data_IF_720250064606
#
_entry.id   IF_720250064606
#
_cell.length_a   1.000
_cell.length_b   1.000
_cell.length_c   1.000
_cell.angle_alpha   90.00
_cell.angle_beta   90.00
_cell.angle_gamma   90.00
#
_symmetry.space_group_name_H-M   'P 1'
#
loop_
_entity.id
_entity.type
_entity.pdbx_description
1 polymer ?
#
# COMPACT_ATOMS: atom_id res chain seq x y z
N UNK A 1 -29.14 -1.27 11.80
CA UNK A 1 -29.76 -0.12 11.36
C UNK A 1 -31.00 -0.40 11.04
N UNK A 2 -32.63 -0.45 11.29
CA UNK A 2 -33.66 0.36 10.92
C UNK A 2 -33.73 1.36 9.81
N UNK A 3 -34.42 1.10 8.78
CA UNK A 3 -34.98 2.38 7.74
C UNK A 3 -35.62 3.64 8.89
N UNK A 4 -36.15 3.23 10.02
CA UNK A 4 -36.73 3.93 11.36
C UNK A 4 -35.57 4.84 12.19
N UNK A 5 -34.78 4.44 12.62
CA UNK A 5 -33.70 4.91 12.90
C UNK A 5 -32.80 6.29 12.16
N UNK A 6 -33.36 7.40 12.59
CA UNK A 6 -32.93 8.43 12.35
C UNK A 6 -31.09 9.02 13.25
N UNK A 7 -30.56 8.38 12.25
CA UNK A 7 -29.21 9.21 13.27
C UNK A 7 -29.00 10.30 13.17
N UNK A 8 -28.35 11.16 14.15
CA UNK A 8 -28.51 12.83 14.16
C UNK A 8 -28.05 13.07 12.97
N UNK A 9 -27.63 14.42 12.68
CA UNK A 9 -27.80 14.99 11.07
C UNK A 9 -26.18 15.23 11.62
N UNK A 10 -25.35 15.32 12.98
CA UNK A 10 -23.92 15.66 13.31
C UNK A 10 -23.50 14.57 13.19
N UNK A 11 -23.78 13.12 12.65
CA UNK A 11 -23.26 11.83 12.85
C UNK A 11 -22.49 12.20 11.08
N UNK A 12 -21.57 11.47 11.16
CA UNK A 12 -20.04 11.19 9.84
C UNK A 12 -20.18 9.76 9.43
N UNK A 13 -19.76 9.64 8.44
CA UNK A 13 -19.54 8.41 7.60
C UNK A 13 -17.77 8.18 7.62
N UNK A 14 -18.07 6.98 8.81
CA UNK A 14 -16.72 6.30 8.85
C UNK A 14 -15.52 6.38 7.50
N UNK A 15 -14.47 7.25 8.08
CA UNK A 15 -13.76 8.19 7.42
C UNK A 15 -12.44 6.97 6.39
N UNK A 16 -12.32 5.85 7.09
CA UNK A 16 -11.69 4.70 6.65
C UNK A 16 -12.64 4.14 5.09
N UNK A 17 -13.73 4.12 5.19
CA UNK A 17 -14.61 3.29 4.38
C UNK A 17 -14.84 4.06 2.56
N UNK A 18 -14.80 5.66 3.31
CA UNK A 18 -15.11 6.54 2.38
C UNK A 18 -13.99 7.14 1.72
N UNK A 19 -13.27 7.68 2.55
CA UNK A 19 -11.76 8.52 1.95
C UNK A 19 -10.75 7.73 0.94
N UNK A 20 -10.23 6.83 1.11
CA UNK A 20 -9.32 6.13 0.24
C UNK A 20 -10.29 6.25 -1.44
N UNK A 21 -11.36 6.06 -1.54
CA UNK A 21 -12.51 6.05 -2.63
C UNK A 21 -12.36 7.32 -2.98
N UNK A 22 -12.98 8.16 -2.40
CA UNK A 22 -12.90 9.37 -2.41
C UNK A 22 -11.64 10.09 -2.98
N UNK A 23 -10.70 10.11 -2.61
CA UNK A 23 -8.97 10.69 -3.03
C UNK A 23 -8.99 9.77 -4.38
N UNK A 24 -9.21 8.35 -4.58
CA UNK A 24 -8.93 7.98 -6.07
C UNK A 24 -9.75 8.91 -6.83
N UNK A 25 -11.11 8.82 -6.74
CA UNK A 25 -11.76 9.93 -7.57
C UNK A 25 -11.27 11.32 -7.80
N UNK A 26 -11.25 12.23 -7.15
CA UNK A 26 -10.54 13.81 -6.96
C UNK A 26 -9.50 13.06 -7.82
N UNK A 27 -8.17 12.32 -7.29
CA UNK A 27 -7.17 12.58 -7.91
C UNK A 27 -7.43 12.01 -9.55
N UNK A 28 -8.47 11.51 -10.54
CA UNK A 28 -8.57 10.81 -11.24
C UNK A 28 -9.23 12.30 -11.86
N UNK A 29 -10.01 12.73 -11.49
CA UNK A 29 -11.09 14.25 -11.84
C UNK A 29 -9.54 15.12 -12.51
N UNK A 30 -8.73 15.13 -11.25
CA UNK A 30 -8.07 16.47 -11.42
C UNK A 30 -6.91 16.03 -12.84
N UNK A 31 -6.58 14.64 -12.65
CA UNK A 31 -5.68 13.20 -13.97
C UNK A 31 -6.37 13.74 -15.03
N UNK A 32 -7.31 13.96 -15.26
CA UNK A 32 -7.87 14.03 -16.93
C UNK A 32 -8.59 15.91 -17.10
N UNK A 33 -8.33 16.66 -15.90
CA UNK A 33 -8.42 17.87 -16.51
C UNK A 33 -7.82 18.54 -17.52
N UNK A 34 -8.14 19.34 -18.83
CA UNK A 34 -7.23 19.55 -19.86
C UNK A 34 -6.25 20.29 -19.54
N UNK A 35 -5.09 20.09 -20.61
CA UNK A 35 -3.81 20.73 -20.93
C UNK A 35 -4.35 22.19 -20.94
N UNK A 36 -5.12 22.81 -21.85
CA UNK A 36 -6.00 23.50 -21.92
C UNK A 36 -7.17 23.78 -21.90
N UNK A 37 -7.45 24.37 -20.67
CA UNK A 37 -8.99 24.31 -20.26
C UNK A 37 -9.94 25.80 -20.70
N UNK A 38 -11.30 25.41 -21.31
CA UNK A 38 -11.63 26.46 -21.53
C UNK A 38 -12.33 27.50 -20.34
N UNK A 39 -12.44 28.53 -20.35
CA UNK A 39 -13.41 29.09 -19.40
C UNK A 39 -14.62 28.51 -18.57
N UNK A 40 -15.29 27.74 -19.27
CA UNK A 40 -16.43 26.97 -18.58
C UNK A 40 -15.74 25.64 -18.01
N UNK A 41 -14.88 25.18 -18.58
CA UNK A 41 -13.96 24.02 -17.94
C UNK A 41 -13.61 24.68 -16.60
N UNK A 42 -12.89 25.47 -16.12
CA UNK A 42 -12.29 26.65 -15.23
C UNK A 42 -13.38 27.03 -14.33
N UNK A 43 -14.48 27.29 -14.74
CA UNK A 43 -15.39 27.38 -13.75
C UNK A 43 -16.02 26.16 -13.32
N UNK A 44 -16.34 25.37 -13.89
CA UNK A 44 -16.70 23.85 -13.39
C UNK A 44 -16.29 23.17 -12.54
N UNK A 45 -14.94 23.70 -12.56
CA UNK A 45 -13.97 22.99 -11.53
C UNK A 45 -13.72 23.76 -10.00
N UNK A 46 -13.83 24.88 -10.62
CA UNK A 46 -13.39 25.75 -9.74
C UNK A 46 -15.03 25.66 -8.76
N UNK A 47 -16.08 25.32 -9.01
CA UNK A 47 -17.25 25.31 -8.61
C UNK A 47 -17.04 24.19 -8.12
N UNK A 48 -16.49 23.08 -8.42
CA UNK A 48 -16.71 21.31 -8.04
C UNK A 48 -15.85 21.42 -6.90
N UNK A 49 -14.48 21.77 -6.42
CA UNK A 49 -13.47 21.70 -5.51
C UNK A 49 -13.90 22.99 -4.48
N UNK A 50 -14.59 24.00 -4.98
CA UNK A 50 -15.04 24.55 -3.88
C UNK A 50 -16.23 24.18 -3.03
N UNK A 51 -17.07 23.58 -3.56
CA UNK A 51 -18.46 22.79 -2.91
C UNK A 51 -18.06 21.15 -2.37
N UNK A 52 -17.10 21.12 -3.41
CA UNK A 52 -16.77 19.75 -2.12
C UNK A 52 -16.45 19.93 -1.02
N UNK A 53 -15.62 20.77 -0.37
CA UNK A 53 -15.74 21.18 0.96
C UNK A 53 -17.17 21.06 2.10
N UNK A 54 -18.47 21.19 1.31
CA UNK A 54 -19.31 21.51 1.95
C UNK A 54 -20.28 20.10 2.32
N UNK A 55 -19.77 19.19 1.50
CA UNK A 55 -20.46 17.91 1.14
C UNK A 55 -19.72 16.80 1.71
N UNK A 56 -18.90 16.69 2.00
CA UNK A 56 -17.68 16.14 2.71
C UNK A 56 -18.32 15.22 4.13
N UNK A 57 -19.05 13.97 3.96
CA UNK A 57 -19.80 12.97 4.83
C UNK A 57 -18.80 13.02 6.18
N UNK A 58 -18.05 13.86 6.81
CA UNK A 58 -17.13 14.14 8.43
C UNK A 58 -17.08 15.83 8.21
N UNK A 59 -17.93 15.96 9.07
CA UNK A 59 -17.45 17.63 9.89
C UNK A 59 -16.25 17.88 10.09
N UNK A 60 -15.21 17.63 10.94
CA UNK A 60 -13.99 17.57 10.55
C UNK A 60 -13.11 18.07 9.55
N UNK A 61 -13.83 16.60 8.75
CA UNK A 61 -13.10 16.86 7.03
C UNK A 61 -13.55 18.25 6.25
N UNK A 62 -14.55 18.46 6.49
CA UNK A 62 -15.60 19.81 5.80
C UNK A 62 -14.53 21.16 6.30
N UNK A 63 -14.31 20.78 7.50
CA UNK A 63 -13.66 22.09 8.41
C UNK A 63 -12.34 22.33 8.15
N UNK A 64 -11.58 21.32 8.02
CA UNK A 64 -10.23 20.88 7.78
C UNK A 64 -9.99 21.60 6.07
N UNK A 65 -11.02 21.02 5.33
CA UNK A 65 -10.59 21.20 3.68
C UNK A 65 -10.67 22.54 3.60
N UNK A 66 -11.58 23.44 3.76
CA UNK A 66 -12.15 24.97 3.91
C UNK A 66 -10.81 25.61 4.89
N UNK A 67 -10.71 25.20 5.57
CA UNK A 67 -8.99 25.95 6.11
C UNK A 67 -8.04 25.69 4.68
N UNK A 68 -7.49 24.36 4.24
CA UNK A 68 -6.70 24.33 3.41
C UNK A 68 -6.44 24.67 2.47
N UNK A 69 -8.17 25.04 1.88
CA UNK A 69 -7.95 25.74 0.04
C UNK A 69 -8.22 26.60 0.40
N UNK A 70 -7.94 27.54 1.30
CA UNK A 70 -7.90 29.14 1.41
C UNK A 70 -6.15 29.39 1.99
N UNK A 71 -5.38 29.18 2.69
CA UNK A 71 -4.14 28.56 2.66
C UNK A 71 -2.94 29.02 1.68
N UNK A 72 -2.46 30.45 1.90
CA UNK A 72 -1.26 30.51 0.58
C UNK A 72 -0.50 29.65 -0.51
N UNK A 73 0.07 28.42 0.18
CA UNK A 73 0.12 27.56 -0.36
C UNK A 73 -0.88 26.56 -1.39
N UNK A 74 -2.50 26.62 -0.85
CA UNK A 74 -3.10 26.06 -1.69
C UNK A 74 -4.01 26.43 -1.87
N UNK A 75 -4.06 27.74 -1.78
CA UNK A 75 -5.52 28.58 -2.04
C UNK A 75 -6.26 28.41 -4.00
N UNK A 76 -7.57 28.08 -3.36
CA UNK A 76 -8.27 27.52 -4.47
C UNK A 76 -8.20 28.73 -5.37
N UNK A 77 -7.74 29.28 -6.26
CA UNK A 77 -8.04 30.19 -7.41
C UNK A 77 -8.05 29.76 -8.89
N UNK A 78 -7.58 30.58 -9.57
CA UNK A 78 -7.63 30.49 -11.52
C UNK A 78 -6.30 29.98 -11.45
N UNK A 79 -5.29 30.24 -10.88
CA UNK A 79 -4.11 29.78 -11.28
C UNK A 79 -3.82 28.36 -10.64
N UNK A 80 -4.72 27.72 -9.43
CA UNK A 80 -4.59 26.16 -9.81
C UNK A 80 -5.21 26.02 -10.79
N UNK A 81 -5.94 26.08 -11.80
CA UNK A 81 -6.60 25.83 -12.54
C UNK A 81 -6.09 25.90 -13.96
N UNK A 82 -5.02 26.91 -13.84
CA UNK A 82 -4.52 27.27 -15.20
C UNK A 82 -4.34 26.16 -16.27
N UNK A 83 -4.07 24.62 -15.70
CA UNK A 83 -3.99 23.59 -16.49
C UNK A 83 -4.12 22.11 -15.78
N UNK A 84 -3.70 21.10 -16.41
CA UNK A 84 -3.70 19.87 -15.54
C UNK A 84 -2.05 19.56 -14.71
N UNK A 85 -1.41 20.12 -14.86
CA UNK A 85 -0.36 20.09 -14.00
C UNK A 85 -0.78 20.72 -12.54
N UNK A 86 -1.11 22.21 -12.90
CA UNK A 86 -1.34 23.12 -11.38
C UNK A 86 -2.21 22.39 -10.40
N UNK A 87 -3.39 21.64 -11.44
CA UNK A 87 -4.55 21.35 -10.57
C UNK A 87 -4.26 20.10 -9.94
N UNK A 88 -3.46 19.25 -11.13
CA UNK A 88 -3.46 17.55 -10.36
C UNK A 88 -1.94 18.14 -8.79
N UNK A 89 -1.32 18.90 -8.97
CA UNK A 89 -0.06 19.62 -8.11
C UNK A 89 -0.75 20.17 -6.90
N UNK A 90 -1.84 20.94 -7.22
CA UNK A 90 -2.55 21.45 -5.80
C UNK A 90 -3.33 20.59 -5.03
N UNK A 91 -4.01 19.73 -5.83
CA UNK A 91 -4.62 18.28 -5.11
C UNK A 91 -3.79 17.51 -4.44
N UNK A 92 -2.83 17.20 -4.68
CA UNK A 92 -1.21 16.46 -4.29
C UNK A 92 -1.15 17.08 -3.03
N UNK A 93 -0.43 18.49 -2.61
CA UNK A 93 -0.25 19.57 -1.72
C UNK A 93 -1.75 19.44 -0.86
N UNK A 94 -2.66 19.24 -1.33
CA UNK A 94 -4.18 19.28 0.03
C UNK A 94 -4.33 17.89 0.42
N UNK A 95 -4.07 16.67 -0.43
CA UNK A 95 -3.74 15.43 -0.05
C UNK A 95 -2.93 15.25 1.36
N UNK A 96 -1.54 15.78 1.05
CA UNK A 96 -0.42 16.16 2.01
C UNK A 96 -0.87 16.88 3.04
N UNK A 97 -1.24 18.02 3.26
CA UNK A 97 -1.58 18.66 4.32
C UNK A 97 -2.51 17.62 5.13
N UNK A 98 -3.51 16.70 4.71
CA UNK A 98 -4.30 15.55 4.94
C UNK A 98 -3.72 14.86 5.69
N UNK A 99 -2.26 14.32 4.85
CA UNK A 99 -1.71 13.18 5.24
C UNK A 99 -0.73 13.60 6.77
N UNK A 100 -0.27 15.00 6.99
CA UNK A 100 0.32 15.83 7.83
C UNK A 100 -0.62 15.35 9.33
N UNK A 101 -1.83 16.26 8.71
CA UNK A 101 -2.76 15.98 9.92
C UNK A 101 -2.86 15.07 10.81
N UNK A 102 -3.10 13.72 10.12
CA UNK A 102 -3.46 12.64 10.80
C UNK A 102 -2.23 11.82 11.21
N UNK A 103 -0.52 12.68 10.90
CA UNK A 103 0.35 12.00 11.05
C UNK A 103 1.00 10.83 10.22
N UNK A 104 0.14 10.74 8.94
CA UNK A 104 0.63 10.01 7.90
C UNK A 104 2.48 10.58 7.39
N UNK A 105 3.64 9.71 8.14
CA UNK A 105 4.65 10.11 7.34
C UNK A 105 5.00 9.50 6.21
N UNK A 106 4.89 7.89 5.57
CA UNK A 106 4.85 7.74 4.25
C UNK A 106 4.23 8.36 3.22
N UNK A 107 5.01 9.63 2.20
CA UNK A 107 4.22 10.63 1.25
C UNK A 107 4.50 9.89 -0.06
N UNK A 108 4.07 9.44 -1.10
CA UNK A 108 4.64 9.40 -1.79
C UNK A 108 5.42 10.81 -2.57
N UNK A 109 6.09 10.52 -3.70
CA UNK A 109 6.25 11.54 -4.30
C UNK A 109 5.10 12.15 -5.52
N UNK A 110 5.10 13.37 -5.79
CA UNK A 110 4.56 13.50 -7.14
C UNK A 110 4.35 13.13 -8.19
N UNK A 111 5.90 13.31 -8.46
CA UNK A 111 6.18 12.05 -9.57
C UNK A 111 5.53 11.00 -9.90
N UNK A 112 5.72 9.97 -8.46
CA UNK A 112 4.86 8.16 -8.35
C UNK A 112 3.61 8.68 -8.76
N UNK A 113 2.85 10.08 -7.40
CA UNK A 113 1.63 10.14 -7.65
C UNK A 113 0.94 10.27 -9.42
N UNK A 114 1.96 10.95 -10.03
CA UNK A 114 1.46 11.29 -11.22
C UNK A 114 1.65 9.86 -12.06
N UNK A 115 2.66 9.25 -12.32
CA UNK A 115 2.62 7.99 -12.51
C UNK A 115 1.44 6.90 -12.44
N UNK A 116 1.35 7.04 -11.17
CA UNK A 116 0.01 6.00 -10.73
C UNK A 116 -1.14 6.27 -11.80
N UNK A 117 -1.61 7.48 -11.09
CA UNK A 117 -2.57 8.06 -12.25
C UNK A 117 -2.77 7.94 -13.71
N UNK A 118 -1.65 8.25 -13.95
CA UNK A 118 -1.28 8.36 -15.64
C UNK A 118 -1.53 6.39 -16.27
N UNK A 119 -1.42 5.66 -15.10
CA UNK A 119 -1.09 4.50 -15.85
C UNK A 119 -2.78 4.23 -16.07
N UNK A 120 -3.89 4.84 -15.65
CA UNK A 120 -5.21 4.32 -15.14
C UNK A 120 -6.25 4.95 -17.29
N UNK A 121 -4.69 6.10 -17.75
CA UNK A 121 -5.66 6.19 -18.93
C UNK A 121 -6.29 5.39 -19.88
N UNK A 122 -7.28 5.93 -20.36
CA UNK A 122 -7.95 4.84 -21.54
C UNK A 122 -7.60 5.35 -22.93
N UNK A 123 -7.47 4.63 -23.79
CA UNK A 123 -8.10 4.93 -24.95
C UNK A 123 -9.28 5.25 -25.82
N UNK A 124 -9.61 6.04 -26.19
CA UNK A 124 -10.70 6.62 -27.10
C UNK A 124 -10.55 6.41 -28.68
N UNK A 125 -10.73 5.09 -29.32
CA UNK A 125 -11.13 5.05 -30.26
C UNK A 125 -12.68 5.55 -30.82
N UNK A 126 -12.92 6.51 -31.88
CA UNK A 126 -13.41 6.98 -32.71
C UNK A 126 -15.01 5.68 -33.10
N UNK A 127 -14.53 4.19 -33.27
CA UNK A 127 -15.38 3.09 -33.35
C UNK A 127 -15.48 1.95 -31.84
N UNK A 128 -15.71 3.09 -30.20
CA UNK A 128 -15.99 2.29 -29.49
C UNK A 128 -17.65 2.59 -29.94
N UNK A 129 -18.62 1.79 -29.52
CA UNK A 129 -19.83 1.65 -29.62
C UNK A 129 -19.90 2.78 -27.89
N UNK A 130 -20.45 3.81 -27.93
CA UNK A 130 -21.09 4.92 -26.92
C UNK A 130 -21.66 4.40 -26.08
N UNK A 131 -22.60 3.27 -25.99
CA UNK A 131 -22.75 2.54 -24.56
C UNK A 131 -21.83 1.51 -23.60
N UNK A 132 -20.77 1.37 -24.24
CA UNK A 132 -19.46 1.10 -23.69
C UNK A 132 -18.61 1.70 -22.97
N UNK A 133 -18.27 3.04 -23.55
CA UNK A 133 -17.13 3.94 -22.83
C UNK A 133 -16.06 3.73 -23.13
N UNK A 134 -15.02 4.31 -22.76
CA UNK A 134 -13.81 4.02 -22.97
C UNK A 134 -13.37 3.34 -22.00
N UNK A 135 -12.61 1.44 -22.75
CA UNK A 135 -12.39 0.95 -21.46
C UNK A 135 -11.11 0.51 -21.70
N UNK A 136 -10.72 0.97 -23.07
CA UNK A 136 -9.32 0.10 -23.63
C UNK A 136 -8.23 1.44 -22.66
N UNK A 137 -6.63 0.77 -22.33
CA UNK A 137 -5.40 1.43 -21.56
C UNK A 137 -4.92 2.28 -22.67
N UNK A 138 -4.64 3.45 -22.41
CA UNK A 138 -3.09 3.48 -23.31
C UNK A 138 -2.17 2.67 -22.98
N UNK A 139 -1.92 2.47 -22.22
CA UNK A 139 -0.61 1.49 -22.15
C UNK A 139 -1.21 -0.26 -20.88
N UNK A 140 -0.23 -1.30 -20.98
CA UNK A 140 -0.65 -2.42 -20.28
C UNK A 140 -2.07 -3.37 -20.45
N UNK A 141 -2.55 -3.45 -19.47
CA UNK A 141 -3.35 -4.57 -19.37
C UNK A 141 -4.89 -3.56 -18.69
N UNK A 142 -5.74 -4.15 -18.80
CA UNK A 142 -7.45 -3.58 -18.98
C UNK A 142 -7.22 -3.20 -17.27
N UNK A 143 -7.42 -2.45 -16.11
CA UNK A 143 -7.78 -2.59 -14.88
C UNK A 143 -9.09 -1.98 -14.35
N UNK A 144 -9.59 -2.80 -13.56
CA UNK A 144 -11.06 -2.27 -12.75
C UNK A 144 -10.24 -1.83 -10.99
N UNK A 145 -11.62 -1.28 -10.59
CA UNK A 145 -11.14 -1.03 -9.28
C UNK A 145 -12.42 -1.76 -8.46
N UNK A 146 -11.90 -2.70 -7.17
CA UNK A 146 -12.77 -3.11 -6.90
C UNK A 146 -12.42 -2.34 -4.95
N UNK A 147 -13.28 -2.40 -4.71
CA UNK A 147 -13.55 -1.30 -3.03
C UNK A 147 -14.25 -2.37 -2.23
N UNK A 148 -13.71 -3.10 -1.42
CA UNK A 148 -14.28 -3.36 -0.32
C UNK A 148 -14.34 -3.65 0.94
N UNK A 149 -15.48 -3.48 1.92
CA UNK A 149 -15.55 -2.53 2.95
C UNK A 149 -15.51 -4.17 4.27
N UNK A 150 -14.32 -4.30 4.70
CA UNK A 150 -13.32 -5.30 5.28
C UNK A 150 -13.55 -4.59 7.01
N UNK A 151 -14.41 -5.42 8.03
CA UNK A 151 -14.46 -5.08 9.22
C UNK A 151 -12.99 -5.26 9.86
N UNK A 152 -12.90 -4.08 11.01
CA UNK A 152 -11.53 -4.16 11.73
C UNK A 152 -11.95 -4.12 12.83
N UNK A 153 -10.88 -4.39 13.57
CA UNK A 153 -10.64 -4.11 14.96
C UNK A 153 -10.22 -2.97 15.94
N UNK A 154 -10.52 -3.05 16.93
CA UNK A 154 -10.33 -1.91 18.10
C UNK A 154 -9.00 -0.76 17.22
N UNK A 155 -7.84 -1.15 17.39
CA UNK A 155 -6.59 -0.79 17.02
C UNK A 155 -6.46 -0.53 15.42
N UNK A 156 -7.53 -0.78 14.47
CA UNK A 156 -7.53 -0.58 13.09
C UNK A 156 -6.85 -1.59 12.62
N UNK A 157 -6.37 -3.12 12.89
CA UNK A 157 -6.03 -4.31 12.00
C UNK A 157 -7.34 -4.63 11.25
N UNK A 158 -7.22 -5.87 10.30
CA UNK A 158 -8.06 -5.87 9.56
C UNK A 158 -9.19 -6.99 10.54
N UNK A 159 -10.36 -6.85 10.77
CA UNK A 159 -10.75 -7.91 11.76
C UNK A 159 -10.66 -9.30 10.96
N UNK A 160 -10.16 -10.68 12.00
CA UNK A 160 -9.29 -11.68 11.80
C UNK A 160 -8.89 -11.70 10.98
N UNK A 161 -8.07 -10.97 10.41
CA UNK A 161 -6.48 -11.21 9.52
C UNK A 161 -5.39 -11.66 11.07
N UNK A 162 -5.29 -13.05 11.14
CA UNK A 162 -4.24 -13.53 11.52
C UNK A 162 -3.06 -12.89 11.20
N UNK A 163 -2.60 -11.51 12.68
CA UNK A 163 -1.21 -11.21 12.06
C UNK A 163 -0.26 -12.08 12.11
N UNK A 164 0.79 -12.07 11.58
CA UNK A 164 1.72 -13.24 11.65
C UNK A 164 2.92 -12.57 12.47
N UNK A 165 3.08 -12.88 13.79
CA UNK A 165 4.50 -12.51 14.41
C UNK A 165 4.77 -13.87 14.69
N UNK A 166 6.24 -13.76 14.79
CA UNK A 166 7.36 -14.85 15.27
C UNK A 166 7.35 -14.91 16.81
N UNK A 167 7.23 -15.64 17.77
CA UNK A 167 7.25 -16.12 19.14
C UNK A 167 8.30 -16.36 19.38
N UNK A 168 8.57 -17.44 19.08
CA UNK A 168 10.02 -18.00 19.53
C UNK A 168 10.95 -18.81 18.05
N UNK A 169 12.14 -19.12 18.32
CA UNK A 169 12.82 -19.84 17.88
C UNK A 169 13.73 -20.58 18.58
N UNK A 170 13.43 -21.47 19.04
CA UNK A 170 14.02 -22.93 19.50
C UNK A 170 14.59 -24.01 19.20
N UNK A 171 15.81 -24.39 19.69
CA UNK A 171 16.69 -25.75 19.60
C UNK A 171 15.29 -27.04 19.02
N UNK A 172 15.33 -27.98 17.84
CA UNK A 172 14.51 -28.95 17.71
C UNK A 172 15.07 -30.02 18.45
N UNK A 173 13.70 -30.69 18.87
CA UNK A 173 13.79 -32.16 19.43
C UNK A 173 13.69 -32.95 18.47
N UNK A 174 13.15 -32.64 17.10
CA UNK A 174 12.71 -33.31 15.99
C UNK A 174 14.47 -34.06 15.72
N UNK A 175 14.24 -35.68 15.35
CA UNK A 175 15.65 -35.83 14.52
C UNK A 175 15.98 -35.31 13.02
N UNK A 176 17.09 -34.73 13.30
CA UNK A 176 17.35 -33.95 11.94
C UNK A 176 16.71 -32.52 11.79
N UNK A 177 16.19 -31.95 12.44
CA UNK A 177 15.99 -30.61 12.07
C UNK A 177 16.60 -29.80 13.28
N UNK A 178 17.04 -28.61 13.02
CA UNK A 178 18.06 -27.76 13.84
C UNK A 178 17.14 -26.85 14.60
N UNK A 179 16.13 -26.60 13.76
CA UNK A 179 15.25 -25.54 14.60
C UNK A 179 13.64 -25.59 14.84
N UNK A 180 12.88 -24.80 15.55
CA UNK A 180 11.71 -24.98 15.97
C UNK A 180 11.28 -23.77 15.77
N UNK A 181 10.59 -22.72 14.72
CA UNK A 181 9.51 -21.69 15.29
C UNK A 181 8.25 -21.75 15.19
N UNK A 182 7.81 -21.13 16.61
CA UNK A 182 6.40 -20.89 17.06
C UNK A 182 5.97 -19.32 16.08
N UNK A 183 4.90 -19.58 15.39
CA UNK A 183 4.16 -18.43 15.55
C UNK A 183 2.66 -18.24 16.25
N UNK A 184 2.47 -17.07 16.67
CA UNK A 184 1.16 -16.52 17.15
C UNK A 184 -0.34 -17.09 17.12
N UNK A 185 -0.34 -17.70 15.70
CA UNK A 185 -1.79 -18.62 15.54
C UNK A 185 -1.24 -19.86 15.72
N UNK A 186 -0.31 -20.12 16.95
CA UNK A 186 -0.17 -21.92 16.55
C UNK A 186 0.43 -22.38 16.26
N UNK A 187 0.81 -21.80 15.26
CA UNK A 187 1.57 -22.59 14.11
C UNK A 187 3.23 -22.81 14.59
N UNK A 188 3.62 -24.18 14.79
CA UNK A 188 4.96 -24.89 14.56
C UNK A 188 5.31 -25.63 13.47
N UNK A 189 6.73 -24.49 13.08
CA UNK A 189 7.66 -25.24 12.03
C UNK A 189 8.98 -25.69 12.51
N UNK A 190 9.30 -26.71 11.90
CA UNK A 190 10.57 -27.31 12.39
C UNK A 190 11.52 -26.80 10.86
N UNK A 191 12.90 -26.29 11.11
CA UNK A 191 13.45 -26.19 9.60
C UNK A 191 14.88 -26.17 9.89
N UNK A 192 15.72 -25.95 8.87
CA UNK A 192 17.47 -26.04 9.08
C UNK A 192 17.61 -27.97 9.25
N UNK A 193 18.53 -27.96 8.60
CA UNK A 193 19.53 -29.83 9.07
C UNK A 193 20.30 -29.82 9.88
N UNK A 194 19.73 -30.57 10.98
CA UNK A 194 20.77 -30.84 12.08
C UNK A 194 22.15 -31.46 11.88
N UNK A 195 23.42 -30.80 12.24
CA UNK A 195 24.89 -31.00 12.28
C UNK A 195 25.21 -30.14 10.66
N UNK A 196 24.26 -29.38 9.78
CA UNK A 196 24.64 -29.20 8.74
C UNK A 196 25.30 -27.54 9.15
N UNK A 197 26.63 -26.81 8.88
CA UNK A 197 26.73 -25.37 8.68
C UNK A 197 25.82 -24.52 8.08
N UNK A 198 25.87 -23.21 8.59
CA UNK A 198 25.30 -22.04 7.71
C UNK A 198 25.38 -20.53 7.78
N UNK A 199 25.44 -19.81 7.12
CA UNK A 199 25.96 -18.31 6.92
C UNK A 199 25.85 -18.18 8.46
N UNK A 200 25.02 -17.71 9.56
CA UNK A 200 25.23 -17.60 10.60
C UNK A 200 26.30 -18.13 11.58
N UNK A 201 26.75 -18.75 11.00
CA UNK A 201 28.75 -19.58 11.68
C UNK A 201 29.77 -19.52 10.80
N UNK A 202 29.17 -20.07 9.72
CA UNK A 202 30.56 -20.22 8.64
C UNK A 202 30.99 -19.17 8.16
N UNK A 203 29.86 -17.41 7.81
CA UNK A 203 30.08 -16.45 7.52
C UNK A 203 30.55 -16.08 5.51
N UNK A 204 30.79 -17.62 5.02
CA UNK A 204 30.89 -17.46 3.69
C UNK A 204 29.73 -17.01 2.95
N UNK A 205 30.58 -15.92 2.24
CA UNK A 205 29.27 -15.40 1.14
C UNK A 205 28.85 -16.09 -0.40
N UNK A 206 30.00 -16.89 -0.67
CA UNK A 206 30.00 -17.60 -2.09
C UNK A 206 29.06 -19.12 -1.70
N UNK A 207 29.58 -19.41 -0.80
CA UNK A 207 28.51 -20.65 -0.20
C UNK A 207 26.98 -20.07 -0.05
N UNK A 208 27.07 -19.06 0.83
CA UNK A 208 25.31 -18.52 1.00
C UNK A 208 24.60 -18.11 -0.39
N UNK A 209 25.44 -17.07 -1.48
CA UNK A 209 24.43 -17.08 -2.26
C UNK A 209 24.64 -18.22 -3.51
N UNK A 210 24.89 -19.04 -3.31
CA UNK A 210 24.98 -20.43 -3.64
C UNK A 210 23.80 -21.17 -3.73
N UNK A 211 23.53 -21.29 -1.73
CA UNK A 211 22.09 -21.54 -1.28
C UNK A 211 21.12 -21.00 -1.63
N UNK A 212 21.16 -19.53 -1.56
CA UNK A 212 19.82 -18.57 -2.16
C UNK A 212 19.27 -18.71 -3.33
N UNK A 213 20.21 -19.12 -4.36
CA UNK A 213 19.84 -19.37 -5.62
C UNK A 213 19.11 -20.41 -5.88
N UNK A 214 19.56 -21.41 -5.16
CA UNK A 214 18.98 -23.04 -5.09
C UNK A 214 17.70 -22.98 -5.09
N UNK A 215 17.21 -22.06 -3.79
CA UNK A 215 16.31 -21.77 -3.24
C UNK A 215 15.10 -20.79 -3.54
N UNK A 216 15.26 -20.25 -4.38
CA UNK A 216 14.52 -18.83 -4.74
C UNK A 216 13.17 -19.36 -5.00
N UNK A 217 12.79 -20.54 -5.63
CA UNK A 217 12.01 -21.12 -5.97
C UNK A 217 10.87 -21.30 -4.78
N UNK A 218 11.39 -21.66 -3.41
CA UNK A 218 10.56 -22.38 -2.17
C UNK A 218 9.92 -20.63 -2.06
N UNK A 219 10.60 -19.50 -2.26
CA UNK A 219 9.79 -18.26 -2.20
C UNK A 219 8.84 -18.19 -3.18
N UNK A 220 8.11 -18.79 -3.70
CA UNK A 220 6.90 -18.40 -4.82
C UNK A 220 5.69 -18.40 -3.98
N UNK A 221 5.20 -19.16 -2.49
CA UNK A 221 4.21 -19.40 -2.27
C UNK A 221 4.16 -18.25 -1.67
N UNK A 222 4.92 -17.46 -1.48
CA UNK A 222 4.50 -15.35 -0.31
C UNK A 222 3.90 -15.96 0.83
N UNK A 223 4.21 -17.05 1.47
CA UNK A 223 3.95 -18.05 3.21
C UNK A 223 5.31 -17.74 3.55
N UNK A 224 5.44 -16.24 4.95
CA UNK A 224 6.40 -16.49 5.70
C UNK A 224 6.57 -17.43 6.40
N UNK A 225 5.71 -18.20 7.15
CA UNK A 225 5.36 -19.69 7.69
C UNK A 225 6.49 -20.93 7.32
N UNK A 226 6.92 -20.78 6.15
CA UNK A 226 7.12 -22.17 5.60
C UNK A 226 8.41 -22.38 5.89
N UNK A 227 9.26 -23.39 6.43
CA UNK A 227 10.16 -23.96 6.78
C UNK A 227 11.44 -23.16 5.62
N UNK A 228 10.93 -22.97 4.28
CA UNK A 228 11.57 -22.52 3.13
C UNK A 228 12.19 -20.91 3.27
N UNK A 229 11.17 -20.26 3.65
CA UNK A 229 11.40 -18.93 4.28
C UNK A 229 12.23 -18.90 5.55
N UNK A 230 11.78 -19.67 6.11
CA UNK A 230 12.80 -19.15 7.67
C UNK A 230 13.97 -20.22 7.33
N UNK A 231 14.05 -21.29 6.86
CA UNK A 231 15.47 -21.49 6.60
C UNK A 231 16.19 -20.39 5.43
N UNK A 232 15.55 -19.73 4.81
CA UNK A 232 16.73 -18.44 3.57
C UNK A 232 16.79 -17.51 4.98
N UNK A 233 15.76 -16.92 5.51
CA UNK A 233 15.96 -15.62 6.18
C UNK A 233 16.60 -15.38 7.59
N UNK A 234 15.95 -16.83 8.38
CA UNK A 234 16.68 -16.88 9.70
C UNK A 234 18.34 -17.60 9.57
N UNK A 235 18.83 -18.49 8.79
CA UNK A 235 19.72 -19.17 8.65
C UNK A 235 20.64 -18.90 7.74
N UNK A 236 20.46 -17.83 6.34
CA UNK A 236 21.59 -17.70 5.52
C UNK A 236 21.10 -16.40 4.56
N UNK A 237 20.41 -15.53 5.81
CA UNK A 237 20.65 -13.66 5.41
C UNK A 237 21.30 -13.19 5.82
N UNK A 238 21.43 -12.90 7.33
CA UNK A 238 23.10 -12.33 8.04
C UNK A 238 23.77 -13.39 8.61
N UNK A 239 24.86 -12.25 8.98
CA UNK A 239 25.72 -13.43 9.36
C UNK A 239 25.58 -13.87 11.44
N UNK A 240 24.82 -13.27 11.77
CA UNK A 240 24.06 -13.84 12.67
C UNK A 240 22.52 -14.06 13.00
N UNK A 241 22.42 -15.21 14.04
CA UNK A 241 20.99 -15.54 14.41
C UNK A 241 20.33 -14.43 14.79
N UNK A 242 20.59 -13.77 15.45
CA UNK A 242 19.90 -12.40 15.93
C UNK A 242 19.64 -11.34 15.11
N UNK A 243 20.57 -11.15 14.52
CA UNK A 243 20.46 -9.95 13.39
C UNK A 243 19.05 -10.59 12.09
N UNK A 244 19.24 -11.77 11.99
CA UNK A 244 18.51 -12.45 11.10
C UNK A 244 16.70 -12.42 11.91
N UNK A 245 16.84 -13.03 12.90
CA UNK A 245 15.70 -13.04 13.26
C UNK A 245 15.22 -11.27 13.46
N UNK A 246 15.87 -10.23 14.10
CA UNK A 246 15.13 -9.16 14.38
C UNK A 246 15.34 -8.44 12.51
N UNK A 247 15.34 -9.19 11.69
CA UNK A 247 15.43 -9.12 10.31
C UNK A 247 14.47 -9.28 9.63
N UNK A 248 13.80 -10.84 9.92
CA UNK A 248 12.58 -11.34 9.46
C UNK A 248 11.88 -10.87 10.42
N UNK A 249 11.52 -10.41 11.55
CA UNK A 249 10.55 -9.15 12.39
C UNK A 249 10.27 -8.56 11.60
N UNK A 250 10.72 -7.37 11.30
CA UNK A 250 10.64 -6.41 10.14
C UNK A 250 9.94 -7.15 9.35
N UNK A 251 10.75 -7.72 8.46
CA UNK A 251 9.65 -8.55 6.97
C UNK A 251 8.62 -8.88 7.47
N UNK A 252 8.15 -9.48 8.61
CA UNK A 252 6.80 -9.55 8.86
C UNK A 252 6.23 -8.99 8.88
N UNK A 253 5.95 -7.59 9.59
CA UNK A 253 5.62 -6.31 9.81
C UNK A 253 5.47 -6.03 8.47
N UNK A 254 6.10 -5.82 7.58
CA UNK A 254 5.84 -5.55 6.06
C UNK A 254 4.85 -6.44 5.44
N UNK A 255 4.78 -7.64 5.69
CA UNK A 255 3.80 -9.01 5.19
C UNK A 255 2.69 -8.52 5.78
N UNK A 256 2.69 -8.31 7.09
CA UNK A 256 1.35 -7.93 7.69
C UNK A 256 0.65 -6.77 7.48
N UNK A 257 1.14 -5.57 6.58
CA UNK A 257 0.45 -4.65 6.25
C UNK A 257 0.79 -4.57 4.55
N UNK A 258 1.41 -5.00 3.77
CA UNK A 258 1.58 -5.30 2.54
C UNK A 258 0.75 -6.04 2.02
N UNK A 259 0.60 -7.63 2.90
CA UNK A 259 0.45 -8.98 2.17
C UNK A 259 1.56 -9.71 1.25
N UNK A 260 2.57 -8.92 0.91
CA UNK A 260 3.36 -9.24 0.42
C UNK A 260 4.87 -9.48 1.20
N UNK A 261 5.70 -10.22 0.90
CA UNK A 261 6.80 -10.41 1.90
C UNK A 261 8.25 -9.76 0.76
N UNK A 262 9.21 -9.17 1.80
CA UNK A 262 10.07 -8.91 1.61
C UNK A 262 11.35 -9.91 1.20
N UNK A 263 11.50 -10.05 -0.18
CA UNK A 263 12.41 -11.31 -0.57
C UNK A 263 13.76 -11.01 -0.79
N UNK A 264 13.80 -9.33 -0.90
CA UNK A 264 15.66 -9.27 -1.17
C UNK A 264 16.66 -9.34 -0.11
N UNK A 265 17.86 -9.80 -0.37
CA UNK A 265 18.74 -10.18 0.40
C UNK A 265 20.45 -9.37 0.19
N UNK A 266 20.73 -8.54 1.14
CA UNK A 266 22.02 -7.72 1.06
C UNK A 266 22.92 -8.40 0.51
N UNK A 267 23.60 -7.49 -0.54
CA UNK A 267 24.60 -8.50 -0.91
C UNK A 267 24.41 -9.70 -1.66
N UNK A 268 23.09 -9.85 -1.96
CA UNK A 268 22.68 -11.14 -3.38
C UNK A 268 22.49 -10.57 -4.49
N UNK A 269 23.11 -9.89 -5.88
CA UNK A 269 22.98 -10.04 -6.97
C UNK A 269 22.17 -11.07 -7.74
N UNK A 270 21.19 -11.39 -7.10
CA UNK A 270 20.53 -12.62 -8.13
C UNK A 270 19.67 -11.62 -9.11
N UNK A 271 19.66 -11.63 -10.27
CA UNK A 271 18.92 -11.17 -10.89
C UNK A 271 17.25 -11.03 -10.97
N UNK A 272 16.17 -10.60 -10.71
CA UNK A 272 14.90 -10.45 -10.73
C UNK A 272 14.95 -10.61 -12.47
N UNK A 273 14.53 -11.68 -12.93
CA UNK A 273 14.09 -11.78 -14.36
C UNK A 273 12.80 -12.11 -13.97
#
# INVERSE_FOLDING_TARGET
MDFKEKPGDDTGMQTRVWGPAGWLFLHSVAQNYPWKPTSEQIKNYLIFFKYLGNVLPCRYCRESYQEFVSQKDTLLDENVLKNRYTLVKWLYNIHNKVNNKLGITCKDSLRNVWTKYESFRSKCTKTQPKVKGCLDPMKGFRKKCVIDIIKVDKDGSSFGKKTIKLISIKKSKTKGKKFTATFNNGKTVQFGASGMSDYTKHHDLIRRNRYIKRHLKDLSTNDPTRAGYLSMFILWNKRSLKASITDYRKRLNKFNSTGKFPKTISNYSGSSK
#
